data_IF_666309324026
#
_entry.id   IF_666309324026
#
_cell.length_a   1.000
_cell.length_b   1.000
_cell.length_c   1.000
_cell.angle_alpha   90.00
_cell.angle_beta   90.00
_cell.angle_gamma   90.00
#
_symmetry.space_group_name_H-M   'P 1'
#
loop_
_entity.id
_entity.type
_entity.pdbx_description
1 polymer ?
#
# COMPACT_ATOMS: atom_id res chain seq x y z
N UNK A 1 21.38 -15.29 -30.68
CA UNK A 1 22.17 -14.73 -29.49
C UNK A 1 22.72 -13.27 -29.43
N UNK A 2 23.95 -13.14 -30.30
CA UNK A 2 23.88 -11.76 -30.89
C UNK A 2 23.39 -10.69 -30.73
N UNK A 3 21.92 -11.01 -31.77
CA UNK A 3 21.27 -9.92 -31.53
C UNK A 3 20.15 -9.22 -30.24
N UNK A 4 19.79 -10.37 -30.22
CA UNK A 4 19.10 -10.47 -28.28
C UNK A 4 19.86 -9.46 -27.91
N UNK A 5 21.29 -9.48 -26.88
CA UNK A 5 22.25 -9.13 -26.31
C UNK A 5 21.99 -7.57 -27.33
N UNK A 6 22.47 -7.74 -28.39
CA UNK A 6 22.40 -6.14 -28.54
C UNK A 6 21.45 -5.25 -28.69
N UNK A 7 20.42 -5.57 -28.64
CA UNK A 7 18.69 -4.89 -28.68
C UNK A 7 18.88 -4.62 -26.99
N UNK A 8 19.39 -5.37 -26.05
CA UNK A 8 18.93 -5.56 -24.66
C UNK A 8 20.06 -4.12 -24.69
N UNK A 9 21.42 -4.32 -24.87
CA UNK A 9 22.39 -3.30 -24.43
C UNK A 9 21.92 -1.80 -25.17
N UNK A 10 21.02 -1.72 -26.04
CA UNK A 10 20.94 -0.89 -26.81
C UNK A 10 19.70 0.29 -25.60
N UNK A 11 18.99 -0.76 -25.10
CA UNK A 11 17.56 -0.40 -24.56
C UNK A 11 18.02 -0.20 -23.19
N UNK A 12 19.09 -1.04 -22.42
CA UNK A 12 19.92 0.07 -21.18
C UNK A 12 20.30 0.77 -21.08
N UNK A 13 21.32 1.26 -22.12
CA UNK A 13 22.14 2.68 -22.84
C UNK A 13 20.87 3.74 -23.13
N UNK A 14 20.17 3.50 -23.04
CA UNK A 14 19.28 4.59 -23.81
C UNK A 14 18.20 5.07 -22.11
N UNK A 15 17.83 4.22 -21.68
CA UNK A 15 17.20 4.05 -19.64
C UNK A 15 18.93 5.07 -19.28
N UNK A 16 19.61 4.56 -19.30
CA UNK A 16 20.85 4.97 -18.62
C UNK A 16 21.20 6.53 -18.69
N UNK A 17 21.01 6.86 -20.04
CA UNK A 17 21.28 7.98 -20.72
C UNK A 17 20.45 9.55 -20.39
N UNK A 18 18.89 8.73 -20.33
CA UNK A 18 17.69 9.53 -19.64
C UNK A 18 17.95 10.16 -18.26
N UNK A 19 18.76 11.28 -17.82
CA UNK A 19 18.98 11.35 -16.40
C UNK A 19 17.38 11.66 -15.56
N UNK A 20 16.80 12.54 -16.61
CA UNK A 20 15.28 13.07 -16.11
C UNK A 20 14.56 11.86 -15.80
N UNK A 21 14.01 10.83 -16.98
CA UNK A 21 13.81 9.88 -16.29
C UNK A 21 13.65 9.15 -15.28
N UNK A 22 15.39 8.63 -14.94
CA UNK A 22 16.45 8.23 -13.84
C UNK A 22 16.08 8.66 -12.61
N UNK A 23 16.18 9.87 -12.28
CA UNK A 23 15.88 11.06 -11.43
C UNK A 23 14.48 10.68 -10.90
N UNK A 24 13.50 10.37 -11.96
CA UNK A 24 11.74 10.25 -11.38
C UNK A 24 11.67 8.74 -11.40
N UNK A 25 12.41 7.76 -11.79
CA UNK A 25 12.13 6.52 -11.38
C UNK A 25 12.60 5.94 -10.15
N UNK A 26 13.81 6.85 -9.71
CA UNK A 26 14.17 6.19 -8.15
C UNK A 26 14.01 7.83 -7.39
N UNK A 27 13.87 8.65 -7.78
CA UNK A 27 12.93 9.91 -6.78
C UNK A 27 11.44 9.42 -6.32
N UNK A 28 10.76 9.46 -7.06
CA UNK A 28 8.91 9.53 -6.78
C UNK A 28 9.10 8.19 -5.98
N UNK A 29 9.44 6.83 -5.91
CA UNK A 29 9.43 5.83 -4.84
C UNK A 29 10.15 6.60 -3.20
N UNK A 30 11.44 7.07 -3.39
CA UNK A 30 12.15 8.16 -1.75
C UNK A 30 10.63 8.71 -1.49
N UNK A 31 10.22 9.42 -2.61
CA UNK A 31 9.61 11.25 -1.91
C UNK A 31 8.46 9.96 -1.73
N UNK A 32 7.83 9.24 -2.43
CA UNK A 32 6.19 8.64 -1.89
C UNK A 32 6.67 7.72 -0.35
N UNK A 33 7.36 6.93 -0.37
CA UNK A 33 7.66 5.98 0.90
C UNK A 33 8.16 7.50 2.19
N UNK A 34 8.48 8.27 1.71
CA UNK A 34 8.89 9.38 2.79
C UNK A 34 7.30 9.91 3.31
N UNK A 35 6.87 10.31 2.57
CA UNK A 35 5.52 11.05 2.45
C UNK A 35 4.59 10.26 3.21
N UNK A 36 4.40 8.95 2.42
CA UNK A 36 3.32 7.61 3.25
C UNK A 36 3.83 7.16 4.73
N UNK A 37 5.02 7.16 4.87
CA UNK A 37 5.94 6.71 5.82
C UNK A 37 5.52 7.49 7.11
N UNK A 38 6.42 9.01 6.83
CA UNK A 38 5.63 10.19 8.53
C UNK A 38 4.81 10.71 8.28
N UNK A 39 4.43 11.46 6.60
CA UNK A 39 3.07 12.48 6.81
C UNK A 39 2.38 12.11 6.92
N UNK A 40 1.71 10.72 5.92
CA UNK A 40 0.23 10.41 6.40
C UNK A 40 0.18 8.97 7.25
N UNK A 41 0.48 9.44 8.67
CA UNK A 41 -0.02 8.41 9.67
C UNK A 41 -0.74 8.50 10.08
N UNK A 42 -2.02 7.33 10.77
CA UNK A 42 -2.92 7.21 11.19
C UNK A 42 -2.80 6.43 12.64
N UNK A 43 -1.06 7.01 12.59
CA UNK A 43 -0.76 6.43 14.22
C UNK A 43 -1.19 7.36 14.99
N UNK A 44 -2.15 6.55 16.14
CA UNK A 44 -2.64 6.98 17.33
C UNK A 44 -1.65 7.82 18.21
N UNK A 45 -1.71 9.49 18.49
CA UNK A 45 -1.14 9.97 19.03
C UNK A 45 -1.56 11.14 19.36
N UNK A 46 -1.13 11.79 20.70
CA UNK A 46 -1.70 12.96 21.53
C UNK A 46 -3.42 13.46 20.89
N UNK A 47 -4.22 12.52 21.20
CA UNK A 47 -5.63 12.05 21.14
C UNK A 47 -6.07 13.38 21.91
N UNK A 48 -6.46 14.14 22.11
CA UNK A 48 -7.15 15.19 22.68
C UNK A 48 -8.72 14.39 23.32
N UNK A 49 -8.53 14.62 24.95
CA UNK A 49 -9.21 13.71 25.54
C UNK A 49 -9.86 14.25 26.72
N UNK A 50 -11.47 14.32 26.26
CA UNK A 50 -12.00 14.85 27.40
C UNK A 50 -12.51 13.81 28.67
N UNK A 51 -12.28 13.95 30.11
CA UNK A 51 -12.82 13.13 30.91
C UNK A 51 -14.12 13.71 31.35
N UNK A 52 -15.18 12.90 31.60
CA UNK A 52 -16.43 13.65 31.94
C UNK A 52 -16.45 12.56 33.36
N UNK A 53 -17.14 13.04 34.05
CA UNK A 53 -17.03 12.16 36.00
C UNK A 53 -18.18 13.37 36.26
N UNK A 54 -19.08 12.69 37.37
CA UNK A 54 -20.02 13.27 37.90
C UNK A 54 -19.70 13.45 39.09
N UNK A 55 -18.36 12.89 39.73
CA UNK A 55 -18.19 12.02 40.88
C UNK A 55 -16.84 11.31 40.76
N UNK A 56 -15.66 11.77 40.87
CA UNK A 56 -14.73 11.57 41.45
C UNK A 56 -14.14 10.34 42.44
N UNK A 57 -13.71 8.91 42.34
CA UNK A 57 -13.18 8.61 43.20
C UNK A 57 -12.15 7.84 42.62
N UNK A 58 -11.56 6.82 43.59
CA UNK A 58 -9.65 6.56 43.63
C UNK A 58 -9.73 5.57 42.45
N UNK A 59 -10.97 4.72 41.80
CA UNK A 59 -11.12 3.78 40.29
C UNK A 59 -10.74 4.65 39.03
N UNK A 60 -11.87 6.59 39.10
CA UNK A 60 -11.56 6.91 38.08
C UNK A 60 -10.61 7.55 37.76
N UNK A 61 -9.42 8.07 39.23
CA UNK A 61 -8.37 8.63 38.96
C UNK A 61 -7.35 7.94 38.69
N UNK A 62 -7.54 6.68 38.91
CA UNK A 62 -6.38 5.44 38.53
C UNK A 62 -6.69 5.82 37.34
N UNK A 63 -7.74 5.52 36.21
CA UNK A 63 -8.15 5.01 34.97
C UNK A 63 -7.47 6.41 34.19
N UNK A 64 -7.70 7.84 34.82
CA UNK A 64 -7.71 9.31 34.43
C UNK A 64 -5.83 8.84 34.08
N UNK A 65 -5.05 8.40 35.26
CA UNK A 65 -3.16 8.76 35.62
C UNK A 65 -3.26 7.34 34.13
N UNK A 66 -3.83 6.17 33.80
CA UNK A 66 -3.38 5.62 32.92
C UNK A 66 -3.06 5.40 31.42
N UNK A 67 -4.71 6.90 31.09
CA UNK A 67 -4.68 7.71 29.83
C UNK A 67 -3.53 8.42 30.44
N UNK A 68 -3.45 9.45 30.48
CA UNK A 68 -2.41 10.42 30.50
C UNK A 68 -0.86 10.10 30.97
N UNK A 69 -0.85 8.80 31.20
CA UNK A 69 0.56 7.87 31.07
C UNK A 69 0.56 7.68 29.56
N UNK A 70 -0.24 7.05 29.31
CA UNK A 70 -0.15 6.73 28.40
C UNK A 70 0.30 7.75 26.71
N UNK A 71 1.19 7.11 26.13
CA UNK A 71 1.59 8.42 24.76
C UNK A 71 1.09 8.37 23.63
N UNK A 72 -0.59 8.05 23.63
CA UNK A 72 -1.80 8.07 23.33
C UNK A 72 -2.78 9.42 23.22
N UNK A 73 -2.73 9.27 24.32
CA UNK A 73 -3.88 10.28 25.01
C UNK A 73 -3.72 11.23 25.92
N UNK A 74 -3.85 12.48 25.32
CA UNK A 74 -3.63 13.66 26.52
C UNK A 74 -4.85 14.44 26.89
N UNK A 75 -4.87 14.34 28.68
CA UNK A 75 -6.20 14.82 28.79
C UNK A 75 -6.28 16.35 28.95
N UNK A 76 -7.14 16.80 28.17
CA UNK A 76 -7.78 18.12 27.93
C UNK A 76 -7.93 18.85 29.02
N UNK A 77 -9.31 18.49 29.09
CA UNK A 77 -10.47 18.70 29.76
C UNK A 77 -11.24 18.22 31.03
N UNK A 78 -11.52 18.47 31.78
CA UNK A 78 -12.33 17.48 32.54
C UNK A 78 -13.88 18.18 32.90
N UNK A 79 -14.77 17.71 32.81
CA UNK A 79 -16.49 18.15 32.76
C UNK A 79 -17.28 17.14 33.50
N UNK A 80 -17.80 17.96 34.05
CA UNK A 80 -19.12 17.21 34.58
C UNK A 80 -20.42 16.31 33.75
N UNK A 81 -20.33 16.75 32.84
CA UNK A 81 -21.62 16.40 32.19
C UNK A 81 -21.29 15.90 29.88
N UNK A 82 -22.07 14.80 29.86
CA UNK A 82 -21.55 14.75 28.53
C UNK A 82 -21.90 15.33 27.20
N UNK A 83 -22.73 16.30 27.86
CA UNK A 83 -23.35 17.40 26.92
C UNK A 83 -22.38 18.35 26.64
N UNK A 84 -21.15 18.45 27.58
CA UNK A 84 -20.26 19.62 27.68
C UNK A 84 -18.98 19.07 26.67
N UNK A 85 -18.52 17.92 27.20
CA UNK A 85 -18.04 16.82 25.91
C UNK A 85 -18.08 17.10 24.97
N UNK A 86 -19.88 16.71 23.88
CA UNK A 86 -20.21 16.68 23.35
C UNK A 86 -19.82 17.80 22.49
N UNK A 87 -20.12 19.39 23.07
CA UNK A 87 -19.79 20.61 22.64
C UNK A 87 -18.08 20.94 22.37
N UNK A 88 -17.23 20.23 23.32
CA UNK A 88 -15.71 20.38 23.17
C UNK A 88 -15.29 19.64 21.83
N UNK A 89 -16.28 18.12 21.01
CA UNK A 89 -15.70 17.96 20.74
C UNK A 89 -16.28 18.57 19.07
N UNK A 90 -17.29 19.02 19.08
CA UNK A 90 -18.01 19.86 18.08
C UNK A 90 -17.33 21.30 17.69
N UNK A 91 -16.78 21.72 18.98
CA UNK A 91 -16.13 22.66 18.95
C UNK A 91 -14.04 22.68 18.27
N UNK A 92 -14.05 21.39 18.28
CA UNK A 92 -12.92 20.64 18.13
C UNK A 92 -11.68 21.28 18.52
N UNK A 93 -12.08 21.19 19.94
CA UNK A 93 -11.23 20.96 21.19
C UNK A 93 -10.78 19.84 21.00
N UNK A 94 -11.36 18.96 21.49
CA UNK A 94 -11.44 17.71 21.67
C UNK A 94 -11.47 16.51 20.65
N UNK A 95 -11.29 15.60 20.72
CA UNK A 95 -11.07 14.07 19.90
C UNK A 95 -11.72 13.30 20.33
N UNK A 96 -12.19 12.72 21.89
CA UNK A 96 -12.60 11.90 22.35
C UNK A 96 -12.88 12.03 23.28
N UNK A 97 -14.02 11.68 24.47
CA UNK A 97 -14.49 12.28 25.19
C UNK A 97 -14.39 10.50 26.51
N UNK A 98 -14.30 10.47 27.41
CA UNK A 98 -14.37 8.76 28.07
C UNK A 98 -15.44 9.74 29.31
N UNK A 99 -16.85 9.08 29.30
CA UNK A 99 -17.43 9.47 30.56
C UNK A 99 -17.42 8.03 31.44
N UNK A 100 -17.49 8.66 32.59
CA UNK A 100 -17.83 7.33 33.41
C UNK A 100 -18.81 7.33 33.99
N UNK A 101 -19.39 6.42 34.29
CA UNK A 101 -20.54 5.91 34.96
C UNK A 101 -20.42 6.37 36.75
N UNK A 102 -21.21 6.91 37.25
CA UNK A 102 -21.32 6.59 38.90
C UNK A 102 -21.25 5.68 39.68
N UNK A 103 -21.36 4.66 38.95
CA UNK A 103 -20.96 3.23 39.66
C UNK A 103 -19.51 2.37 39.08
N UNK A 104 -18.48 3.61 38.60
CA UNK A 104 -17.64 3.02 38.05
C UNK A 104 -16.68 2.56 38.75
N UNK A 105 -15.73 1.34 38.73
CA UNK A 105 -15.12 0.71 39.75
C UNK A 105 -14.14 -0.31 38.64
N UNK A 106 -12.93 -0.45 39.38
CA UNK A 106 -11.78 -1.40 39.30
C UNK A 106 -12.08 -3.17 38.83
N UNK A 107 -13.59 -3.38 39.24
CA UNK A 107 -14.51 -4.51 39.35
C UNK A 107 -15.21 -4.57 38.11
N UNK A 108 -15.87 -3.16 37.99
CA UNK A 108 -17.10 -3.01 37.15
C UNK A 108 -16.08 -1.97 35.75
N UNK A 109 -15.75 -1.88 35.29
CA UNK A 109 -15.27 -0.69 34.28
C UNK A 109 -16.48 -0.33 33.40
N UNK A 110 -17.40 0.17 34.10
CA UNK A 110 -18.67 0.89 33.15
C UNK A 110 -18.43 2.36 32.58
N UNK A 111 -17.89 2.64 31.43
CA UNK A 111 -18.07 3.73 31.02
C UNK A 111 -18.36 3.73 29.49
N UNK A 112 -18.20 4.98 28.93
CA UNK A 112 -19.04 5.19 27.36
C UNK A 112 -18.08 6.19 26.66
N UNK A 113 -17.63 5.69 25.26
CA UNK A 113 -16.49 6.75 24.44
C UNK A 113 -17.61 7.56 23.90
N UNK A 114 -17.51 8.63 23.57
CA UNK A 114 -17.30 9.12 22.84
C UNK A 114 -16.77 9.77 21.59
N UNK A 115 -16.75 9.81 20.77
CA UNK A 115 -15.62 9.51 19.79
C UNK A 115 -15.86 10.64 18.33
N UNK A 116 -15.37 11.30 17.91
CA UNK A 116 -15.29 11.93 17.01
C UNK A 116 -15.52 11.62 15.36
N UNK A 117 -16.59 10.52 14.73
CA UNK A 117 -16.81 10.04 13.93
C UNK A 117 -16.49 10.72 12.43
N UNK A 118 -16.23 11.84 12.42
CA UNK A 118 -15.94 12.56 10.95
C UNK A 118 -14.57 11.74 10.33
N UNK A 119 -13.96 11.37 11.28
CA UNK A 119 -12.51 9.95 10.55
C UNK A 119 -13.06 8.65 11.25
N UNK A 120 -13.96 7.74 10.12
CA UNK A 120 -14.09 6.38 11.27
C UNK A 120 -13.11 5.58 11.17
N UNK A 121 -11.99 5.73 10.68
CA UNK A 121 -10.43 5.04 10.45
C UNK A 121 -10.13 5.53 11.80
N UNK A 122 -9.36 6.54 12.32
CA UNK A 122 -9.14 6.94 13.65
C UNK A 122 -10.56 6.86 14.31
N UNK A 123 -11.52 7.52 14.41
CA UNK A 123 -12.44 7.21 15.37
C UNK A 123 -12.64 5.63 16.17
N UNK A 124 -12.80 4.42 15.04
CA UNK A 124 -12.40 3.05 15.87
C UNK A 124 -11.27 2.90 16.20
N UNK A 125 -9.85 3.44 15.55
CA UNK A 125 -8.62 3.67 16.09
C UNK A 125 -8.68 3.61 17.99
N UNK A 126 -8.92 5.07 17.81
CA UNK A 126 -9.01 5.60 19.12
C UNK A 126 -9.84 4.90 20.09
N UNK A 127 -11.28 4.70 19.69
CA UNK A 127 -12.06 3.78 20.60
C UNK A 127 -11.19 2.36 21.38
N UNK A 128 -10.02 1.61 20.29
CA UNK A 128 -9.92 0.33 20.54
C UNK A 128 -8.70 0.61 21.22
N UNK A 129 -7.71 1.82 21.36
CA UNK A 129 -6.73 2.06 22.54
C UNK A 129 -7.13 2.53 23.64
N UNK A 130 -8.49 3.30 23.43
CA UNK A 130 -8.77 4.11 24.89
C UNK A 130 -9.45 2.54 25.47
N UNK A 131 -10.14 1.56 24.86
CA UNK A 131 -10.62 0.58 25.33
C UNK A 131 -9.45 -0.24 26.22
N UNK A 132 -8.05 -0.67 25.29
CA UNK A 132 -7.25 -1.05 26.15
C UNK A 132 -6.50 -0.58 27.42
N UNK A 133 -6.20 0.47 27.31
CA UNK A 133 -5.60 1.47 27.99
C UNK A 133 -6.50 1.43 29.45
N UNK A 134 -8.09 1.33 29.37
CA UNK A 134 -9.56 1.26 30.23
C UNK A 134 -9.32 0.02 31.25
N UNK A 135 -9.14 -1.05 30.28
CA UNK A 135 -9.38 -2.25 30.60
C UNK A 135 -8.27 -2.58 31.59
N UNK A 136 -8.80 -3.04 32.80
CA UNK A 136 -8.37 -3.28 34.28
C UNK A 136 -7.95 -5.03 33.90
N UNK A 137 -6.49 -5.28 34.64
CA UNK A 137 -5.87 -6.59 34.21
C UNK A 137 -6.59 -7.65 35.34
N UNK A 138 -7.18 -6.85 36.45
CA UNK A 138 -7.67 -7.86 37.68
C UNK A 138 -9.45 -8.11 37.46
N UNK A 139 -10.19 -7.74 36.02
CA UNK A 139 -11.16 -7.64 36.16
C UNK A 139 -12.11 -8.36 35.17
N UNK A 140 -11.52 -9.19 34.60
CA UNK A 140 -12.25 -10.33 33.82
C UNK A 140 -12.30 -9.60 32.22
N UNK A 141 -11.03 -8.84 32.00
CA UNK A 141 -10.89 -7.83 30.78
C UNK A 141 -10.07 -8.78 29.96
N UNK A 142 -10.49 -8.73 28.51
CA UNK A 142 -10.42 -9.60 27.21
C UNK A 142 -8.33 -8.95 27.27
N UNK A 143 -7.72 -9.77 27.80
CA UNK A 143 -6.13 -9.12 27.30
C UNK A 143 -5.98 -9.22 25.98
N UNK A 144 -5.87 -7.84 24.82
CA UNK A 144 -5.76 -8.08 23.73
C UNK A 144 -4.32 -7.73 23.24
N UNK A 145 -3.51 -9.20 22.98
CA UNK A 145 -2.52 -9.30 22.19
C UNK A 145 -2.29 -8.41 20.98
N UNK A 146 -1.78 -7.48 20.49
CA UNK A 146 -0.96 -7.40 19.01
C UNK A 146 -0.66 -8.13 18.49
N UNK A 147 -0.39 -8.96 17.59
CA UNK A 147 0.68 -9.41 16.86
C UNK A 147 0.81 -8.95 15.98
N UNK A 148 2.21 -8.96 15.36
CA UNK A 148 3.01 -8.48 14.38
C UNK A 148 3.16 -6.98 14.19
N UNK A 149 2.45 -6.12 14.06
CA UNK A 149 2.39 -4.52 14.86
C UNK A 149 2.28 -4.07 16.27
N UNK A 150 2.55 -4.24 17.35
CA UNK A 150 2.06 -4.19 18.50
C UNK A 150 2.05 -2.45 18.49
N UNK A 151 2.92 -1.49 18.11
CA UNK A 151 2.96 -0.27 17.79
C UNK A 151 1.77 0.68 16.62
N UNK A 152 1.09 -0.40 16.52
CA UNK A 152 -0.06 -0.03 15.03
C UNK A 152 0.68 1.16 14.04
N UNK A 153 1.87 1.00 13.76
CA UNK A 153 2.67 2.02 12.70
C UNK A 153 1.82 1.98 11.65
N UNK A 154 1.22 3.08 11.02
CA UNK A 154 1.16 3.10 9.97
C UNK A 154 1.68 2.24 8.86
N UNK A 155 3.28 2.69 8.94
CA UNK A 155 4.11 2.40 7.79
C UNK A 155 4.37 0.74 7.61
N UNK A 156 3.87 0.19 8.23
CA UNK A 156 3.91 -1.48 7.87
C UNK A 156 2.43 -2.16 7.09
N UNK A 157 1.35 -1.23 6.79
CA UNK A 157 0.25 -1.11 6.04
C UNK A 157 0.78 -0.78 4.58
N UNK A 158 1.55 0.57 5.00
CA UNK A 158 1.94 1.54 3.90
C UNK A 158 2.77 0.73 2.64
N UNK A 159 3.59 0.37 3.19
CA UNK A 159 5.25 0.03 2.66
C UNK A 159 4.52 -1.04 1.75
N UNK A 160 4.18 -2.09 1.99
CA UNK A 160 4.24 -2.96 1.30
C UNK A 160 2.86 -2.83 0.46
N UNK A 161 1.97 -1.36 0.13
CA UNK A 161 0.74 -1.12 -0.90
C UNK A 161 1.81 -0.20 -1.76
N UNK A 162 2.88 0.65 -1.22
CA UNK A 162 2.86 1.79 -2.08
C UNK A 162 4.12 0.72 -2.95
N UNK A 163 4.85 -0.35 -2.12
CA UNK A 163 6.03 -0.98 -2.86
C UNK A 163 4.86 -1.63 -4.27
N UNK A 164 3.81 -1.99 -4.20
CA UNK A 164 2.90 -2.89 -4.76
C UNK A 164 2.59 -1.86 -6.34
N UNK A 165 2.16 -0.57 -5.81
CA UNK A 165 1.57 0.48 -6.64
C UNK A 165 2.65 0.59 -7.44
N UNK A 166 4.33 1.26 -6.76
CA UNK A 166 5.06 2.10 -7.64
C UNK A 166 5.51 0.89 -8.80
N UNK A 167 5.84 -0.28 -8.49
CA UNK A 167 6.33 -1.34 -9.49
C UNK A 167 5.16 -1.90 -10.36
N UNK A 168 3.91 -1.34 -10.02
CA UNK A 168 3.37 -1.43 -11.60
C UNK A 168 3.50 -0.31 -12.00
N UNK A 169 3.20 0.75 -11.42
CA UNK A 169 2.84 2.27 -12.15
C UNK A 169 4.72 2.41 -13.03
N UNK A 170 5.86 1.98 -12.47
CA UNK A 170 6.78 2.58 -12.88
C UNK A 170 6.76 1.40 -14.10
N UNK A 171 6.33 -0.35 -13.94
CA UNK A 171 7.05 -1.35 -14.88
C UNK A 171 6.10 -0.65 -15.90
N UNK A 172 4.82 -0.89 -15.83
CA UNK A 172 3.40 -0.58 -16.96
C UNK A 172 3.89 0.53 -18.00
N UNK A 173 4.49 1.83 -17.10
CA UNK A 173 4.32 3.70 -17.83
C UNK A 173 5.59 3.39 -18.83
N UNK A 174 6.67 2.80 -18.29
CA UNK A 174 8.33 2.66 -19.03
C UNK A 174 8.29 1.11 -20.13
N UNK A 175 7.43 0.38 -20.09
CA UNK A 175 6.80 -0.36 -20.87
C UNK A 175 6.42 0.04 -22.23
N UNK A 176 5.00 0.79 -22.14
CA UNK A 176 4.04 1.00 -22.49
C UNK A 176 4.89 2.25 -23.38
N UNK A 177 5.62 3.11 -22.90
CA UNK A 177 6.12 4.48 -22.94
C UNK A 177 7.48 3.87 -24.30
N UNK A 178 8.24 3.09 -23.66
CA UNK A 178 9.14 2.53 -24.98
C UNK A 178 8.73 1.77 -26.14
N UNK A 179 7.46 1.40 -26.04
CA UNK A 179 7.19 0.78 -27.76
C UNK A 179 6.38 1.88 -28.04
N UNK A 180 5.42 2.19 -27.42
CA UNK A 180 5.07 3.87 -27.98
C UNK A 180 5.65 4.63 -28.79
N UNK A 181 6.81 4.93 -28.14
CA UNK A 181 8.14 5.44 -28.75
C UNK A 181 8.71 5.25 -30.02
N UNK A 182 8.70 3.96 -30.35
CA UNK A 182 9.40 2.65 -31.52
C UNK A 182 8.04 3.28 -32.34
N UNK A 183 7.09 3.17 -32.15
CA UNK A 183 5.76 3.80 -33.19
C UNK A 183 5.85 4.90 -33.75
N UNK A 184 6.17 6.12 -32.75
CA UNK A 184 5.80 7.64 -33.16
C UNK A 184 6.87 7.83 -33.56
N UNK A 185 7.43 7.46 -33.71
CA UNK A 185 9.67 7.80 -34.29
C UNK A 185 9.07 6.82 -36.03
N UNK A 186 8.02 6.02 -36.14
CA UNK A 186 8.41 4.98 -37.21
C UNK A 186 9.35 3.83 -37.08
N UNK A 187 10.40 4.14 -36.13
CA UNK A 187 11.09 2.45 -36.07
C UNK A 187 10.79 1.39 -36.09
N UNK A 188 9.46 1.54 -35.72
CA UNK A 188 8.68 0.06 -35.32
C UNK A 188 9.04 -0.74 -36.50
N UNK A 189 8.62 -0.30 -37.49
CA UNK A 189 8.49 -0.65 -39.41
C UNK A 189 9.55 -1.48 -39.77
N UNK A 190 10.94 -0.66 -39.52
CA UNK A 190 11.83 -1.23 -39.57
C UNK A 190 12.68 -2.54 -38.50
N UNK A 191 12.33 -2.22 -37.25
CA UNK A 191 12.05 -3.57 -36.15
C UNK A 191 11.58 -4.82 -36.93
N UNK A 192 10.36 -4.56 -37.22
CA UNK A 192 9.38 -5.73 -38.02
C UNK A 192 9.94 -6.64 -39.22
N UNK A 193 10.44 -5.29 -40.15
CA UNK A 193 11.03 -5.94 -41.23
C UNK A 193 12.43 -6.82 -41.32
N UNK A 194 12.90 -6.85 -39.77
CA UNK A 194 14.09 -7.36 -39.37
C UNK A 194 14.05 -8.88 -39.35
N UNK A 195 14.83 -9.84 -39.74
CA UNK A 195 15.02 -11.22 -39.29
C UNK A 195 14.55 -11.66 -37.65
N UNK A 196 14.38 -10.67 -36.71
CA UNK A 196 14.58 -11.14 -35.64
C UNK A 196 13.12 -11.50 -35.60
N UNK A 197 12.14 -12.53 -34.46
CA UNK A 197 11.25 -12.77 -34.08
C UNK A 197 10.49 -12.38 -33.22
N UNK A 198 9.22 -11.03 -33.85
CA UNK A 198 8.53 -10.36 -32.75
C UNK A 198 9.13 -10.52 -30.88
N UNK A 199 8.79 -12.05 -30.81
CA UNK A 199 8.71 -12.25 -29.31
C UNK A 199 10.34 -11.95 -28.64
N UNK A 200 11.33 -12.18 -29.77
CA UNK A 200 12.77 -11.63 -28.90
C UNK A 200 13.08 -10.23 -29.26
N UNK A 201 12.12 -9.67 -30.15
CA UNK A 201 12.22 -7.82 -29.79
C UNK A 201 11.55 -7.17 -28.67
N UNK A 202 10.46 -8.10 -28.24
CA UNK A 202 9.66 -7.73 -26.81
C UNK A 202 10.27 -7.80 -25.41
N UNK A 203 10.98 -9.41 -25.38
CA UNK A 203 11.93 -10.01 -24.54
C UNK A 203 12.83 -9.10 -24.36
N UNK A 204 13.82 -8.63 -25.35
CA UNK A 204 14.70 -7.37 -25.26
C UNK A 204 14.31 -6.36 -24.88
N UNK A 205 13.14 -5.76 -24.94
CA UNK A 205 12.56 -4.68 -24.42
C UNK A 205 12.31 -4.58 -23.02
N UNK A 206 11.99 -5.83 -22.52
CA UNK A 206 11.26 -6.17 -21.54
C UNK A 206 12.53 -6.39 -19.83
N UNK A 207 13.69 -6.99 -20.57
CA UNK A 207 14.81 -7.31 -19.60
C UNK A 207 15.88 -6.07 -19.21
N UNK A 208 15.45 -5.04 -19.98
CA UNK A 208 16.45 -3.80 -19.11
C UNK A 208 15.36 -3.30 -17.97
N UNK A 209 14.15 -3.59 -18.61
CA UNK A 209 12.79 -3.07 -17.62
C UNK A 209 12.83 -3.71 -16.05
N UNK A 210 12.97 -4.71 -16.60
CA UNK A 210 13.42 -5.87 -15.44
C UNK A 210 14.04 -5.94 -14.66
N UNK A 211 15.23 -5.82 -14.77
CA UNK A 211 16.20 -5.38 -13.64
C UNK A 211 16.37 -4.25 -13.17
N UNK A 212 15.98 -2.94 -13.77
CA UNK A 212 15.41 -1.80 -13.69
C UNK A 212 14.49 -1.73 -12.26
N UNK A 213 13.42 -2.13 -12.30
CA UNK A 213 12.62 -2.77 -11.39
C UNK A 213 13.01 -3.55 -10.31
N UNK A 214 14.01 -4.50 -10.45
CA UNK A 214 14.57 -5.46 -9.44
C UNK A 214 15.57 -4.31 -9.11
N UNK A 215 16.22 -2.90 -9.12
CA UNK A 215 16.23 -2.12 -8.55
C UNK A 215 15.74 -1.05 -7.68
N UNK A 216 14.82 -0.83 -8.30
CA UNK A 216 13.59 -0.02 -7.81
C UNK A 216 12.99 -1.03 -6.26
N UNK A 217 12.95 -2.44 -6.25
CA UNK A 217 12.51 -2.78 -5.49
C UNK A 217 13.38 -3.20 -3.68
N UNK A 218 14.67 -3.26 -4.60
CA UNK A 218 16.07 -3.22 -3.30
C UNK A 218 15.90 -1.66 -2.86
N UNK A 219 15.98 -0.65 -3.83
CA UNK A 219 16.05 0.71 -3.34
C UNK A 219 14.77 0.85 -2.23
N UNK A 220 13.47 0.17 -2.52
CA UNK A 220 12.51 0.23 -1.52
C UNK A 220 12.59 -0.63 -0.45
N UNK A 221 12.72 -1.86 -0.47
CA UNK A 221 12.87 -2.46 0.71
C UNK A 221 14.51 -2.36 1.26
N UNK A 222 15.29 -1.68 1.00
CA UNK A 222 16.19 -0.73 2.19
C UNK A 222 15.74 0.49 2.69
N UNK A 223 15.17 1.66 1.59
CA UNK A 223 14.58 2.33 2.50
C UNK A 223 13.42 1.47 3.90
N UNK A 224 12.48 0.70 3.77
CA UNK A 224 11.74 0.18 4.22
C UNK A 224 11.96 -0.30 5.72
N UNK A 225 13.36 -0.90 5.17
CA UNK A 225 14.30 -1.58 6.74
C UNK A 225 15.07 -0.68 7.28
N UNK A 226 15.73 0.16 7.04
CA UNK A 226 16.76 1.73 7.41
C UNK A 226 15.92 2.94 7.53
N UNK A 227 15.01 3.36 7.08
CA UNK A 227 14.57 4.43 7.51
C UNK A 227 13.07 4.62 7.93
N UNK A 228 12.10 3.58 7.71
CA UNK A 228 11.18 3.19 8.30
C UNK A 228 10.44 2.43 9.60
N UNK A 229 11.88 1.60 9.55
CA UNK A 229 11.93 0.69 10.54
C UNK A 229 10.85 -0.71 10.37
N UNK A 230 10.51 -0.56 9.49
CA UNK A 230 9.46 -1.79 8.74
C UNK A 230 10.17 -3.48 8.87
N UNK A 231 9.86 -4.10 9.69
CA UNK A 231 10.52 -5.70 9.99
C UNK A 231 10.36 -6.16 8.14
N UNK A 232 11.68 -7.11 8.18
CA UNK A 232 11.38 -7.90 6.85
C UNK A 232 11.98 -9.07 7.70
N UNK A 233 10.38 -10.02 8.10
CA UNK A 233 10.25 -10.93 9.07
C UNK A 233 10.51 -12.62 7.96
N UNK A 234 10.43 -12.13 6.73
CA UNK A 234 9.78 -13.23 5.81
C UNK A 234 11.60 -13.61 4.99
N UNK A 235 11.15 -14.78 4.14
CA UNK A 235 12.77 -14.76 3.51
C UNK A 235 12.37 -14.07 2.22
N UNK A 236 13.43 -13.32 1.76
CA UNK A 236 13.95 -12.31 0.86
C UNK A 236 13.72 -13.38 -0.38
N UNK A 237 13.70 -14.87 -0.24
CA UNK A 237 13.56 -15.35 -1.58
C UNK A 237 12.64 -15.38 -2.06
N UNK A 238 11.39 -15.91 -1.71
CA UNK A 238 9.82 -15.56 -1.52
C UNK A 238 9.60 -14.08 -1.82
N UNK A 239 10.31 -13.30 -1.18
CA UNK A 239 9.75 -11.85 -1.67
C UNK A 239 10.08 -11.63 -3.23
N UNK A 240 11.21 -11.83 -3.42
CA UNK A 240 11.60 -11.25 -4.56
C UNK A 240 11.07 -12.64 -5.28
N UNK A 241 10.92 -14.05 -5.74
CA UNK A 241 9.76 -14.52 -6.12
C UNK A 241 8.63 -13.86 -6.74
N UNK A 242 7.73 -13.31 -5.92
CA UNK A 242 6.04 -12.69 -5.79
C UNK A 242 6.67 -11.55 -6.67
N UNK A 243 7.95 -10.93 -6.05
CA UNK A 243 7.79 -9.40 -6.94
C UNK A 243 8.36 -9.55 -8.25
N UNK A 244 9.10 -10.55 -8.75
CA UNK A 244 9.18 -11.20 -9.95
C UNK A 244 8.16 -11.57 -11.06
N UNK A 245 7.02 -12.34 -10.24
CA UNK A 245 5.93 -12.51 -11.02
C UNK A 245 5.11 -10.80 -11.12
N UNK A 246 4.99 -10.31 -9.97
CA UNK A 246 3.99 -9.18 -10.27
C UNK A 246 4.64 -8.15 -11.27
N UNK A 247 6.20 -8.27 -11.57
CA UNK A 247 6.56 -7.02 -12.27
C UNK A 247 6.85 -8.03 -13.71
N UNK A 248 6.59 -8.79 -14.05
CA UNK A 248 6.47 -9.37 -15.13
C UNK A 248 4.96 -9.28 -15.68
N UNK A 249 3.76 -9.13 -15.17
CA UNK A 249 2.10 -8.83 -15.33
C UNK A 249 2.28 -7.45 -15.05
N UNK A 250 3.12 -6.59 -14.88
CA UNK A 250 3.10 -5.34 -14.78
C UNK A 250 3.46 -4.38 -16.26
N UNK A 251 4.67 -5.15 -16.71
CA UNK A 251 5.53 -5.02 -18.06
C UNK A 251 4.38 -5.70 -19.11
N UNK A 252 3.75 -6.86 -18.96
CA UNK A 252 2.42 -7.70 -19.78
C UNK A 252 1.63 -6.54 -20.38
N UNK A 253 1.07 -5.77 -18.67
CA UNK A 253 0.03 -4.85 -18.88
C UNK A 253 0.29 -3.64 -19.67
N UNK A 254 1.75 -3.62 -19.10
CA UNK A 254 1.76 -1.86 -20.13
C UNK A 254 2.57 -2.29 -21.57
N UNK A 255 2.71 -3.53 -21.66
CA UNK A 255 2.43 -4.03 -23.49
C UNK A 255 1.17 -3.70 -23.87
N UNK A 256 0.15 -4.33 -23.08
CA UNK A 256 -1.20 -3.99 -23.55
C UNK A 256 -1.52 -2.81 -23.85
N UNK A 257 -1.39 -1.62 -22.72
CA UNK A 257 -1.25 -0.01 -23.04
C UNK A 257 -0.94 0.44 -24.41
N UNK A 258 -0.13 0.14 -24.48
CA UNK A 258 1.35 0.52 -25.74
C UNK A 258 0.50 -0.16 -26.90
N UNK A 259 -0.86 -1.16 -27.00
CA UNK A 259 -1.35 -1.67 -28.25
C UNK A 259 -2.90 -0.57 -28.26
N UNK A 260 -2.70 0.41 -27.57
CA UNK A 260 -4.08 1.22 -27.60
C UNK A 260 -3.35 2.62 -27.56
N UNK A 261 -2.28 3.15 -27.35
CA UNK A 261 -1.86 3.75 -27.27
C UNK A 261 -1.21 4.40 -28.58
N UNK A 262 -1.16 5.70 -29.40
CA UNK A 262 -0.19 5.99 -30.37
C UNK A 262 1.17 7.18 -29.96
N UNK A 263 0.54 7.69 -28.73
CA UNK A 263 1.68 8.83 -28.80
C UNK A 263 2.10 8.21 -27.35
N UNK A 264 3.21 8.91 -26.87
CA UNK A 264 3.96 8.79 -25.57
C UNK A 264 3.29 9.33 -24.76
N UNK A 265 2.64 10.51 -24.69
CA UNK A 265 1.93 11.10 -23.51
C UNK A 265 0.71 10.58 -23.74
N UNK A 266 0.30 10.17 -24.33
CA UNK A 266 -1.56 8.93 -24.13
C UNK A 266 -1.22 7.41 -23.78
N UNK A 267 0.69 7.43 -23.76
CA UNK A 267 0.68 5.74 -23.14
C UNK A 267 0.87 6.24 -21.52
N UNK A 268 1.31 7.38 -21.38
CA UNK A 268 1.47 7.51 -20.06
C UNK A 268 0.45 8.35 -19.32
N UNK A 269 -0.39 8.80 -19.89
CA UNK A 269 -1.88 9.35 -19.25
C UNK A 269 -2.98 8.16 -18.84
N UNK A 270 -2.83 7.37 -20.37
CA UNK A 270 -3.42 6.34 -19.82
C UNK A 270 -3.17 5.39 -18.63
N UNK A 271 -1.68 4.78 -18.45
CA UNK A 271 -1.22 3.98 -17.54
C UNK A 271 -1.16 4.65 -16.09
N UNK A 272 -1.41 5.87 -16.42
CA UNK A 272 -1.62 6.42 -14.79
C UNK A 272 -2.70 6.76 -14.60
N UNK A 273 -3.86 7.05 -15.24
CA UNK A 273 -5.57 7.01 -14.81
C UNK A 273 -5.93 6.00 -14.85
N UNK A 274 -5.76 4.57 -15.35
CA UNK A 274 -6.03 3.23 -15.67
C UNK A 274 -5.66 2.35 -14.29
N UNK A 275 -4.04 3.00 -13.93
CA UNK A 275 -3.78 2.27 -13.19
C UNK A 275 -3.71 2.83 -11.53
N UNK A 276 -3.49 4.52 -11.19
CA UNK A 276 -3.53 4.97 -9.90
C UNK A 276 -4.96 5.20 -9.07
N UNK A 277 -6.43 5.19 -9.76
CA UNK A 277 -7.17 5.33 -9.48
C UNK A 277 -7.84 4.15 -8.87
N UNK A 278 -7.56 2.88 -9.55
CA UNK A 278 -8.09 1.89 -9.22
C UNK A 278 -7.31 1.26 -7.88
N UNK A 279 -5.86 1.20 -8.24
CA UNK A 279 -4.84 0.41 -7.56
C UNK A 279 -5.08 1.89 -5.67
N UNK A 280 -5.63 2.85 -5.67
CA UNK A 280 -5.50 3.67 -4.58
C UNK A 280 -6.55 2.70 -3.83
N UNK A 281 -7.85 3.16 -4.79
CA UNK A 281 -9.26 2.83 -4.35
C UNK A 281 -9.51 1.72 -3.46
N UNK A 282 -9.14 0.27 -4.63
CA UNK A 282 -9.99 -1.13 -4.93
C UNK A 282 -8.45 -1.84 -4.06
N UNK A 283 -7.59 -1.74 -3.88
CA UNK A 283 -6.44 -2.87 -3.80
C UNK A 283 -6.44 -2.99 -2.38
N UNK A 284 -6.87 -2.31 -1.84
CA UNK A 284 -6.66 -2.61 0.12
C UNK A 284 -5.90 -1.62 0.81
N UNK A 285 -5.02 -0.59 -0.09
CA UNK A 285 -4.25 0.11 -0.05
C UNK A 285 -4.98 1.12 0.99
N UNK A 286 -5.92 1.87 1.12
CA UNK A 286 -6.33 2.55 1.73
C UNK A 286 -7.58 2.27 2.50
N UNK A 287 -8.58 1.62 2.12
CA UNK A 287 -9.56 0.75 2.60
C UNK A 287 -9.35 -0.66 2.38
N UNK A 288 -9.85 -1.54 3.76
CA UNK A 288 -9.83 -2.93 3.87
C UNK A 288 -11.00 -3.49 2.83
N UNK A 289 -10.52 -4.06 1.99
CA UNK A 289 -11.53 -4.93 0.66
C UNK A 289 -12.52 -5.37 1.54
N UNK A 290 -12.48 -5.78 2.33
CA UNK A 290 -13.52 -7.00 3.33
C UNK A 290 -14.33 -5.77 3.65
N UNK A 291 -14.17 -4.77 4.15
CA UNK A 291 -14.96 -3.50 4.28
C UNK A 291 -16.23 -2.65 3.09
N UNK A 292 -15.84 -3.15 1.77
CA UNK A 292 -16.38 -2.60 0.59
C UNK A 292 -17.76 -3.29 0.53
N UNK A 293 -18.61 -2.51 -0.46
CA UNK A 293 -19.56 -3.36 -1.01
C UNK A 293 -19.12 -4.43 -1.73
N UNK A 294 -20.17 -5.45 -2.21
CA UNK A 294 -19.63 -7.00 -2.50
C UNK A 294 -19.52 -6.48 -4.15
N UNK A 295 -20.36 -5.03 -5.10
CA UNK A 295 -19.55 -5.14 -6.61
C UNK A 295 -18.37 -4.81 -6.09
N UNK A 296 -17.83 -3.66 -5.63
CA UNK A 296 -16.46 -3.27 -5.60
C UNK A 296 -15.82 -4.58 -5.13
N UNK A 297 -15.85 -5.30 -4.05
CA UNK A 297 -15.19 -6.28 -4.10
C UNK A 297 -14.87 -7.52 -5.05
N UNK A 298 -15.40 -7.32 -5.95
CA UNK A 298 -15.73 -8.05 -7.58
C UNK A 298 -14.78 -7.33 -8.72
N UNK A 299 -14.79 -5.97 -8.74
CA UNK A 299 -14.10 -4.99 -9.33
C UNK A 299 -12.38 -5.22 -8.83
N UNK A 300 -12.60 -4.87 -7.23
CA UNK A 300 -10.83 -5.41 -6.60
C UNK A 300 -10.56 -6.65 -6.93
N UNK A 301 -10.80 -7.76 -7.20
CA UNK A 301 -10.40 -9.20 -7.48
C UNK A 301 -9.90 -9.10 -8.89
N UNK A 302 -10.20 -8.20 -9.91
CA UNK A 302 -9.49 -7.85 -11.63
C UNK A 302 -7.81 -7.23 -10.88
N UNK A 303 -7.83 -6.63 -10.06
CA UNK A 303 -6.74 -5.82 -9.49
C UNK A 303 -5.55 -6.54 -8.90
N UNK A 304 -4.64 -6.65 -10.05
CA UNK A 304 -3.04 -7.55 -9.51
C UNK A 304 -2.45 -7.09 -8.11
N UNK A 305 -2.64 -5.54 -8.12
CA UNK A 305 -1.95 -5.25 -6.74
C UNK A 305 -2.57 -5.34 -5.48
N UNK A 306 -3.95 -6.16 -5.50
CA UNK A 306 -4.42 -6.48 -4.19
C UNK A 306 -3.75 -7.46 -3.63
N UNK A 307 -3.54 -8.40 -4.17
CA UNK A 307 -2.66 -10.05 -4.36
C UNK A 307 -1.48 -9.56 -3.85
N UNK A 308 -0.65 -8.86 -4.94
CA UNK A 308 0.53 -8.36 -4.17
C UNK A 308 0.79 -7.53 -3.20
N UNK A 309 0.06 -6.70 -2.53
CA UNK A 309 -0.07 -5.85 -0.76
C UNK A 309 -0.15 -7.19 -0.12
N UNK A 310 -1.46 -7.95 -0.42
CA UNK A 310 -1.72 -9.25 0.77
C UNK A 310 -0.24 -10.17 0.64
N UNK A 311 -0.03 -11.01 0.05
CA UNK A 311 1.20 -11.47 -0.20
C UNK A 311 2.62 -10.79 0.24
N UNK A 312 2.84 -9.66 0.29
CA UNK A 312 3.67 -8.91 0.86
C UNK A 312 3.80 -8.47 2.40
N UNK A 313 2.51 -8.41 2.47
CA UNK A 313 2.06 -8.06 4.12
C UNK A 313 2.61 -9.11 4.51
N UNK A 314 1.86 -10.09 3.88
CA UNK A 314 2.01 -12.33 4.70
C UNK A 314 3.33 -12.23 5.34
N UNK A 315 4.52 -12.01 4.08
CA UNK A 315 6.06 -11.99 3.77
C UNK A 315 6.72 -11.01 5.09
N UNK A 316 6.61 -9.82 4.59
CA UNK A 316 7.51 -8.49 5.76
C UNK A 316 7.03 -8.69 6.74
N UNK A 317 5.46 -8.72 6.97
CA UNK A 317 5.08 -8.69 8.46
C UNK A 317 5.06 -9.50 9.33
N UNK A 318 4.42 -10.75 9.11
CA UNK A 318 3.85 -11.96 9.32
C UNK A 318 5.09 -12.47 9.46
N UNK A 319 5.94 -12.50 8.47
CA UNK A 319 7.05 -13.79 8.23
C UNK A 319 6.84 -15.27 7.99
N UNK A 320 5.61 -14.91 7.16
CA UNK A 320 5.15 -16.38 6.78
C UNK A 320 5.73 -16.97 5.97
N UNK A 321 5.91 -18.62 5.38
CA UNK A 321 5.89 -19.41 4.38
C UNK A 321 5.84 -19.56 3.19
N UNK A 322 6.20 -19.92 1.78
CA UNK A 322 5.04 -20.05 1.09
C UNK A 322 3.69 -20.52 0.87
N UNK A 323 3.74 -21.72 1.28
CA UNK A 323 2.31 -22.17 1.54
C UNK A 323 1.20 -21.04 1.93
N UNK A 324 1.69 -20.43 2.77
CA UNK A 324 0.55 -19.06 2.97
C UNK A 324 0.50 -18.31 2.10
N UNK A 325 1.13 -18.06 0.58
CA UNK A 325 1.22 -16.70 0.15
C UNK A 325 0.73 -17.67 -1.38
N UNK A 326 0.86 -18.99 -1.47
CA UNK A 326 0.83 -19.80 -2.46
C UNK A 326 -0.67 -19.82 -3.62
N UNK A 327 -1.53 -19.11 -3.11
CA UNK A 327 -2.73 -18.49 -3.53
C UNK A 327 -3.05 -17.26 -4.51
N UNK A 328 -2.06 -16.47 -3.54
CA UNK A 328 -2.13 -14.84 -4.27
C UNK A 328 -0.71 -15.12 -5.02
N UNK A 329 -0.33 -16.20 -5.39
CA UNK A 329 1.10 -16.14 -6.30
C UNK A 329 0.61 -17.09 -7.41
N UNK A 330 -0.80 -17.91 -7.51
CA UNK A 330 -1.18 -18.37 -8.21
C UNK A 330 -2.36 -17.51 -8.83
N UNK A 331 -2.81 -16.74 -8.57
CA UNK A 331 -4.07 -15.95 -9.05
C UNK A 331 -2.87 -14.86 -9.99
N UNK A 332 -1.64 -14.44 -9.06
CA UNK A 332 -0.70 -13.59 -10.28
C UNK A 332 0.17 -14.23 -11.49
N UNK A 333 -0.26 -15.34 -11.35
CA UNK A 333 0.69 -16.29 -12.54
C UNK A 333 -0.57 -16.36 -13.48
N UNK A 334 -1.93 -16.46 -13.06
CA UNK A 334 -2.71 -16.84 -14.04
C UNK A 334 -3.11 -15.48 -15.01
N UNK A 335 -2.76 -14.49 -13.53
CA UNK A 335 -3.43 -12.98 -14.55
C UNK A 335 -2.26 -13.01 -15.49
N UNK A 336 -0.69 -13.02 -15.10
CA UNK A 336 0.12 -12.81 -15.72
C UNK A 336 0.12 -13.01 -17.49
N UNK A 337 -0.52 -14.62 -17.01
CA UNK A 337 -0.47 -15.68 -18.41
C UNK A 337 -1.51 -14.99 -19.23
N UNK A 338 -2.72 -14.58 -19.01
CA UNK A 338 -3.95 -14.04 -19.23
C UNK A 338 -3.60 -12.79 -20.06
N UNK A 339 -3.05 -11.63 -19.68
CA UNK A 339 -2.54 -10.02 -19.97
C UNK A 339 -1.39 -10.70 -21.30
N UNK A 340 -0.38 -11.49 -21.15
CA UNK A 340 0.35 -11.81 -21.73
C UNK A 340 -0.22 -12.38 -23.34
N UNK A 341 -0.72 -13.64 -22.92
CA UNK A 341 -1.58 -14.01 -24.22
C UNK A 341 -2.20 -12.88 -24.98
N UNK A 342 -3.23 -12.13 -24.55
CA UNK A 342 -4.17 -11.24 -24.60
C UNK A 342 -3.14 -10.20 -25.46
N UNK A 343 -1.85 -9.58 -24.60
CA UNK A 343 -1.07 -8.73 -25.07
C UNK A 343 -0.66 -9.61 -26.83
N UNK A 344 0.07 -10.19 -27.00
CA UNK A 344 0.98 -11.22 -27.55
C UNK A 344 -0.25 -11.32 -28.91
N UNK A 345 -1.60 -11.34 -28.71
CA UNK A 345 -2.77 -11.81 -29.66
C UNK A 345 -2.92 -10.75 -30.42
N UNK A 346 -2.96 -9.69 -29.31
CA UNK A 346 -3.37 -8.01 -30.79
C UNK A 346 -2.28 -7.77 -30.99
N UNK A 347 -0.65 -7.78 -30.44
CA UNK A 347 0.32 -7.25 -31.35
C UNK A 347 0.49 -7.70 -32.74
N UNK A 348 -0.17 -9.47 -32.94
CA UNK A 348 0.35 -9.89 -34.17
C UNK A 348 -1.12 -9.69 -35.21
N UNK A 349 -1.99 -9.26 -34.69
CA UNK A 349 -2.89 -8.71 -35.64
C UNK A 349 -2.75 -7.47 -36.37
N UNK A 350 -1.77 -6.81 -35.71
CA UNK A 350 -1.67 -5.43 -36.52
C UNK A 350 -0.26 -5.70 -37.05
N UNK A 351 0.37 -6.38 -37.64
CA UNK A 351 1.40 -7.27 -38.85
C UNK A 351 0.43 -8.15 -39.65
N UNK A 352 -0.73 -8.22 -39.87
CA UNK A 352 -1.05 -8.78 -40.82
C UNK A 352 -2.35 -7.56 -41.48
#
# INVERSE_FOLDING_TARGET
MKQFLSLVIKEAKHIVRDKRTMLMLFGMPIVLMLLFGFAITNDVKNVRTVIVTSRANYATQQAVDRLSASAYFTVTHAVATPAEARRLIQDQKADLAVVFSAHFSSLLPDYQLIVDGTDPNMAQQWSAYAGAVLSNPSGGAVNTKLLYNPQMKSAYNFVPAIMGMLLMLICAMMTSISIVREKEKGTMEVLLVSPTPPLVIIAAKVVPYLILAFLILISILLMSAFVLHVPVRGSLFWIFAVSTLYILLALSLGLLVSNVAQTQLVALLLSAMVLIMPIIMLSGMLFPVESMPRILQYISAIIPTRYYISAMRKLMIMGVGAKQVLNEMLVLLGMFVALLTLSLAKFNTRLA
#
